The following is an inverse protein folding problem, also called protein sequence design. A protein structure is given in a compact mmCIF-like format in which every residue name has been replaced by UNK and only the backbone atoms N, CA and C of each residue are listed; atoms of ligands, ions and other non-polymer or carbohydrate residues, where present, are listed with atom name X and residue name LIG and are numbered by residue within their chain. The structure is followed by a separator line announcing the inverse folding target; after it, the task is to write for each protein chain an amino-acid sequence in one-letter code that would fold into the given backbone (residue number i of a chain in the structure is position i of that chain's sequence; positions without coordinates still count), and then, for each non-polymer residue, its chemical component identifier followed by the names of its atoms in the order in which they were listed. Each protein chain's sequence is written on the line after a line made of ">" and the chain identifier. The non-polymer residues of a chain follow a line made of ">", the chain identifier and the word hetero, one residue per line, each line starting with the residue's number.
data_IF_178982648165
#
_entry.id   IF_178982648165
#
_cell.length_a   1.000
_cell.length_b   1.000
_cell.length_c   1.000
_cell.angle_alpha   90.00
_cell.angle_beta   90.00
_cell.angle_gamma   90.00
#
_symmetry.space_group_name_H-M   'P 1'
#
loop_
_entity.id
_entity.type
_entity.pdbx_description
1 polymer ?
#
# COMPACT_ATOMS: atom_id res chain seq x y z
N UNK A 1 -34.91 -22.12 0.39
CA UNK A 1 -34.65 -20.59 0.56
C UNK A 1 -32.85 -20.37 1.30
N UNK A 2 -32.50 -21.48 2.41
CA UNK A 2 -31.32 -21.00 2.32
C UNK A 2 -30.16 -21.69 1.56
N UNK A 3 -30.53 -22.66 1.02
CA UNK A 3 -29.53 -23.10 -0.19
C UNK A 3 -28.99 -21.80 -1.65
N UNK A 4 -30.44 -21.52 -1.92
CA UNK A 4 -30.37 -20.73 -3.22
C UNK A 4 -29.72 -19.00 -2.49
N UNK A 5 -29.75 -18.85 -0.96
CA UNK A 5 -29.15 -17.54 -0.22
C UNK A 5 -27.47 -17.86 -0.53
N UNK A 6 -27.20 -19.03 -0.55
CA UNK A 6 -25.88 -19.12 -0.28
C UNK A 6 -25.00 -19.37 -2.22
N UNK A 7 -26.10 -19.86 -2.52
CA UNK A 7 -25.33 -20.20 -3.87
C UNK A 7 -25.12 -18.27 -4.40
N UNK A 8 -26.64 -17.40 -4.49
CA UNK A 8 -26.13 -15.97 -4.82
C UNK A 8 -24.96 -15.49 -4.14
N UNK A 9 -24.32 -15.62 -3.00
CA UNK A 9 -23.47 -15.33 -1.79
C UNK A 9 -21.71 -15.73 -3.04
N UNK A 10 -22.22 -16.80 -2.87
CA UNK A 10 -20.65 -17.67 -3.68
C UNK A 10 -20.55 -16.87 -5.28
N UNK A 11 -21.52 -16.94 -6.04
CA UNK A 11 -21.65 -16.09 -7.42
C UNK A 11 -21.03 -14.04 -7.32
N UNK A 12 -22.15 -13.60 -6.39
CA UNK A 12 -21.92 -12.15 -5.85
C UNK A 12 -21.37 -12.03 -4.21
N UNK A 13 -20.52 -11.79 -3.73
CA UNK A 13 -19.96 -11.65 -2.37
C UNK A 13 -20.58 -10.75 -2.08
N UNK A 14 -21.15 -9.46 -3.09
CA UNK A 14 -21.01 -8.20 -2.25
C UNK A 14 -22.68 -7.87 -2.34
N UNK A 15 -23.34 -9.06 -2.03
CA UNK A 15 -25.21 -8.45 -2.18
C UNK A 15 -25.40 -8.20 -0.97
N UNK A 16 -26.29 -7.39 -0.65
CA UNK A 16 -26.67 -6.56 0.26
C UNK A 16 -27.65 -7.50 0.57
N UNK A 17 -27.90 -7.38 2.23
CA UNK A 17 -29.73 -8.13 2.31
C UNK A 17 -30.63 -8.02 2.38
N UNK A 18 -30.84 -6.85 1.80
CA UNK A 18 -31.62 -6.47 1.07
C UNK A 18 -32.05 -6.94 -0.67
N UNK A 19 -30.79 -6.63 -0.96
CA UNK A 19 -30.95 -7.48 -2.45
C UNK A 19 -31.07 -8.70 -2.45
N UNK A 20 -30.70 -9.58 -1.43
CA UNK A 20 -31.28 -10.75 -1.04
C UNK A 20 -32.34 -11.54 -1.01
N UNK A 21 -32.72 -10.05 0.08
CA UNK A 21 -34.46 -10.17 -0.04
C UNK A 21 -35.45 -10.05 -1.11
N UNK A 22 -35.14 -9.44 -1.52
CA UNK A 22 -35.72 -9.06 -3.09
C UNK A 22 -35.71 -9.90 -3.93
N UNK A 23 -34.28 -10.63 -4.00
CA UNK A 23 -34.18 -12.17 -5.13
C UNK A 23 -35.01 -13.28 -4.86
N UNK A 24 -34.76 -13.88 -3.39
CA UNK A 24 -35.67 -14.40 -2.50
C UNK A 24 -37.59 -14.40 -2.89
N UNK A 25 -37.76 -13.10 -2.78
CA UNK A 25 -39.28 -12.35 -3.18
C UNK A 25 -39.35 -13.13 -4.70
N UNK A 26 -38.40 -12.45 -5.38
CA UNK A 26 -38.72 -12.73 -6.79
C UNK A 26 -38.78 -13.69 -7.41
N UNK A 27 -37.91 -14.64 -6.98
CA UNK A 27 -37.79 -15.82 -7.23
C UNK A 27 -37.90 -16.83 -6.93
N UNK A 28 -38.29 -16.65 -5.75
CA UNK A 28 -38.85 -18.38 -4.92
C UNK A 28 -40.36 -17.74 -3.92
N UNK A 29 -41.01 -16.49 -4.46
CA UNK A 29 -42.39 -15.84 -3.90
C UNK A 29 -42.29 -15.55 -2.44
N UNK A 30 -40.73 -15.59 -1.88
CA UNK A 30 -40.71 -16.05 -0.55
C UNK A 30 -40.55 -14.39 -0.01
N UNK A 31 -41.01 -13.61 0.61
CA UNK A 31 -40.52 -12.32 1.63
C UNK A 31 -40.23 -12.38 2.75
N UNK A 32 -39.30 -12.14 2.99
CA UNK A 32 -38.57 -12.51 4.29
C UNK A 32 -37.64 -10.97 4.79
N UNK A 33 -37.85 -10.74 6.14
CA UNK A 33 -36.76 -9.37 6.54
C UNK A 33 -35.13 -9.50 6.07
N UNK A 34 -34.75 -8.43 6.19
CA UNK A 34 -32.85 -8.64 6.01
C UNK A 34 -32.64 -9.48 7.42
N UNK A 35 -33.19 -9.18 8.44
CA UNK A 35 -32.52 -9.71 9.62
C UNK A 35 -32.19 -11.65 9.55
N UNK A 36 -33.74 -12.21 9.00
CA UNK A 36 -33.94 -13.15 8.93
C UNK A 36 -32.41 -13.71 8.22
N UNK A 37 -32.67 -13.28 6.91
CA UNK A 37 -31.41 -14.18 5.75
C UNK A 37 -30.01 -13.45 6.69
N UNK A 38 -29.54 -12.80 7.40
CA UNK A 38 -28.72 -12.33 8.30
C UNK A 38 -28.16 -13.53 9.01
N UNK A 39 -29.51 -14.18 9.81
CA UNK A 39 -29.30 -15.23 10.97
C UNK A 39 -29.08 -16.37 9.87
N UNK A 40 -29.88 -16.42 8.86
CA UNK A 40 -29.26 -18.00 8.13
C UNK A 40 -28.23 -17.72 7.18
N UNK A 41 -27.40 -16.78 7.02
CA UNK A 41 -26.31 -16.54 6.60
C UNK A 41 -25.03 -16.55 7.29
N UNK A 42 -25.70 -16.37 8.80
CA UNK A 42 -24.37 -15.85 10.01
C UNK A 42 -24.41 -17.60 10.20
N UNK A 43 -25.47 -18.44 10.53
CA UNK A 43 -25.62 -19.96 10.62
C UNK A 43 -24.96 -20.75 9.65
N UNK A 44 -24.79 -20.64 8.49
CA UNK A 44 -23.92 -20.92 7.34
C UNK A 44 -23.11 -20.72 7.17
N UNK A 45 -22.03 -20.18 8.90
CA UNK A 45 -21.09 -18.97 8.77
C UNK A 45 -20.35 -18.74 7.41
N UNK A 46 -21.09 -17.52 7.10
CA UNK A 46 -20.52 -16.97 6.03
C UNK A 46 -21.09 -15.45 6.57
N UNK A 47 -19.37 -14.83 6.99
CA UNK A 47 -18.77 -13.69 7.37
C UNK A 47 -18.69 -13.09 6.80
N UNK A 48 -18.86 -11.30 7.17
CA UNK A 48 -18.66 -10.56 6.65
C UNK A 48 -16.96 -10.37 6.42
N UNK A 49 -16.63 -9.69 5.51
CA UNK A 49 -15.27 -9.96 5.03
C UNK A 49 -14.62 -8.20 4.20
N UNK A 50 -13.49 -8.22 4.02
CA UNK A 50 -13.09 -6.63 3.40
C UNK A 50 -13.32 -7.94 2.10
N UNK A 51 -13.63 -7.25 1.00
CA UNK A 51 -13.48 -7.62 -0.34
C UNK A 51 -12.57 -7.60 -0.46
N UNK A 52 -11.40 -8.61 -1.47
CA UNK A 52 -10.14 -8.31 -1.85
C UNK A 52 -10.40 -8.07 -3.25
N UNK A 53 -10.15 -6.61 -4.31
CA UNK A 53 -10.79 -6.65 -5.68
C UNK A 53 -9.88 -7.03 -6.78
N UNK A 54 -10.18 -8.25 -7.29
CA UNK A 54 -9.21 -8.63 -8.79
C UNK A 54 -9.24 -7.64 -9.68
N UNK A 55 -8.14 -7.28 -10.04
CA UNK A 55 -8.59 -6.87 -11.90
C UNK A 55 -8.63 -7.60 -12.60
N UNK A 56 -9.52 -7.67 -13.27
CA UNK A 56 -9.83 -8.60 -14.44
C UNK A 56 -8.60 -8.61 -15.34
N UNK A 57 -8.03 -8.05 -15.51
CA UNK A 57 -6.79 -8.03 -16.41
C UNK A 57 -5.63 -8.92 -15.71
N UNK A 58 -5.55 -9.39 -14.14
CA UNK A 58 -4.19 -9.25 -13.92
C UNK A 58 -4.03 -11.13 -14.27
N UNK A 59 -4.40 -12.15 -14.53
CA UNK A 59 -4.38 -13.30 -14.89
C UNK A 59 -4.72 -13.46 -16.24
N UNK A 60 -4.63 -12.90 -16.79
CA UNK A 60 -4.99 -12.89 -18.56
C UNK A 60 -3.73 -13.40 -19.13
N UNK A 61 -3.69 -14.25 -20.11
CA UNK A 61 -2.75 -15.17 -20.60
C UNK A 61 -1.98 -14.14 -21.33
N UNK A 62 -1.82 -12.98 -21.87
CA UNK A 62 -0.99 -11.99 -22.38
C UNK A 62 -0.46 -11.03 -21.06
N UNK A 63 -0.68 -11.13 -20.09
CA UNK A 63 0.09 -10.62 -18.69
C UNK A 63 0.29 -11.17 -17.81
N UNK A 64 0.03 -12.65 -18.06
CA UNK A 64 1.20 -13.82 -17.41
C UNK A 64 2.39 -14.45 -18.21
N UNK A 65 2.47 -14.17 -19.41
CA UNK A 65 3.09 -14.23 -20.70
C UNK A 65 4.33 -13.05 -20.57
N UNK A 66 3.46 -11.47 -19.77
CA UNK A 66 5.06 -10.43 -19.96
C UNK A 66 5.51 -10.73 -18.45
N UNK A 67 4.83 -11.44 -17.30
CA UNK A 67 5.12 -11.33 -16.12
C UNK A 67 6.77 -12.60 -16.10
N UNK A 68 6.23 -13.52 -17.57
CA UNK A 68 7.16 -14.54 -17.69
C UNK A 68 8.67 -13.71 -18.10
N UNK A 69 8.06 -13.19 -19.53
CA UNK A 69 9.22 -12.63 -19.85
C UNK A 69 10.13 -11.69 -18.89
N UNK A 70 9.76 -10.89 -18.47
CA UNK A 70 10.20 -9.58 -16.87
C UNK A 70 10.76 -11.11 -16.20
N UNK A 71 10.74 -11.70 -15.76
CA UNK A 71 11.30 -12.53 -14.44
C UNK A 71 12.65 -13.37 -16.02
N UNK A 72 12.13 -13.94 -16.67
CA UNK A 72 13.30 -13.93 -17.66
C UNK A 72 14.49 -13.24 -17.59
N UNK A 73 14.12 -11.68 -17.87
CA UNK A 73 14.91 -10.74 -18.05
C UNK A 73 16.02 -10.31 -16.76
N UNK A 74 14.97 -10.44 -15.83
CA UNK A 74 15.45 -10.28 -14.48
C UNK A 74 16.09 -11.21 -14.11
N UNK A 75 16.40 -12.37 -14.29
CA UNK A 75 17.32 -13.69 -14.14
C UNK A 75 18.27 -13.96 -14.66
N UNK A 76 18.10 -13.04 -15.68
CA UNK A 76 19.82 -13.06 -17.20
C UNK A 76 20.47 -11.99 -16.47
N UNK A 77 19.80 -10.34 -15.69
CA UNK A 77 20.59 -9.97 -15.27
C UNK A 77 21.51 -10.33 -14.33
N UNK A 78 20.74 -10.61 -12.95
CA UNK A 78 21.49 -11.76 -11.93
C UNK A 78 22.38 -12.74 -12.65
N UNK A 79 22.48 -13.38 -13.05
CA UNK A 79 23.12 -14.52 -13.68
C UNK A 79 24.32 -13.85 -14.44
N UNK A 80 24.09 -12.60 -15.04
CA UNK A 80 25.40 -12.09 -15.01
C UNK A 80 25.85 -11.15 -13.79
N UNK A 81 25.57 -10.87 -12.98
CA UNK A 81 26.15 -10.77 -11.65
C UNK A 81 25.46 -9.10 -12.01
N UNK A 82 24.40 -8.80 -12.19
CA UNK A 82 24.18 -7.03 -11.89
C UNK A 82 23.51 -6.66 -10.98
N UNK A 83 23.60 -5.90 -10.37
CA UNK A 83 23.38 -5.43 -8.96
C UNK A 83 21.97 -4.70 -9.30
N UNK A 84 20.65 -5.63 -8.92
CA UNK A 84 19.24 -5.20 -8.69
C UNK A 84 18.52 -3.86 -7.99
N UNK A 85 18.49 -2.86 -8.41
CA UNK A 85 17.95 -1.87 -7.35
C UNK A 85 16.25 -1.90 -7.71
N UNK A 86 15.58 -1.81 -6.35
CA UNK A 86 14.25 -1.83 -6.65
C UNK A 86 13.58 0.01 -6.23
N UNK A 87 13.22 0.25 -7.11
CA UNK A 87 12.55 1.80 -6.53
C UNK A 87 10.69 2.21 -6.28
N UNK A 88 10.66 2.76 -5.34
CA UNK A 88 9.30 2.69 -5.27
C UNK A 88 9.19 4.49 -4.62
N UNK A 89 7.54 4.64 -5.10
CA UNK A 89 7.49 5.92 -4.25
C UNK A 89 5.92 5.57 -3.02
N UNK A 90 6.23 5.89 -1.66
CA UNK A 90 5.55 6.10 -0.62
C UNK A 90 4.73 7.26 -0.09
N UNK A 91 3.74 7.30 0.30
CA UNK A 91 3.24 8.92 0.46
C UNK A 91 3.00 8.67 2.57
N UNK A 92 3.33 9.78 2.86
CA UNK A 92 3.12 10.25 4.22
C UNK A 92 2.64 11.03 4.62
N UNK A 93 1.31 11.21 5.67
CA UNK A 93 0.55 12.28 5.76
C UNK A 93 0.27 12.08 7.70
N UNK A 94 0.63 13.33 8.05
CA UNK A 94 0.75 14.03 9.37
C UNK A 94 -1.23 14.37 9.68
N UNK A 95 -2.07 13.48 8.66
CA UNK A 95 -3.53 13.94 8.84
C UNK A 95 -3.77 13.06 10.24
N UNK A 96 -4.07 13.19 11.38
CA UNK A 96 -4.25 12.72 12.47
C UNK A 96 -5.63 13.30 12.88
N UNK A 97 -6.75 13.72 12.22
CA UNK A 97 -7.90 14.23 13.16
C UNK A 97 -9.13 13.33 13.89
N UNK A 98 -9.20 13.28 14.88
CA UNK A 98 -9.96 12.38 15.55
C UNK A 98 -11.53 12.58 14.69
N UNK A 99 -11.99 11.24 13.98
CA UNK A 99 -13.20 11.53 13.94
C UNK A 99 -14.58 11.30 14.42
N UNK A 100 -14.08 10.63 15.54
CA UNK A 100 -15.25 10.48 16.68
C UNK A 100 -14.70 11.57 18.03
N UNK A 101 -15.83 12.25 18.56
CA UNK A 101 -15.64 13.00 19.82
C UNK A 101 -17.07 12.64 20.52
N UNK A 102 -17.39 13.45 22.03
CA UNK A 102 -18.18 13.36 22.38
C UNK A 102 -19.41 14.56 22.47
N UNK A 103 -20.47 14.95 22.33
CA UNK A 103 -21.17 15.77 22.75
C UNK A 103 -22.58 15.62 23.21
N UNK A 104 -23.12 16.48 23.82
CA UNK A 104 -24.95 15.98 24.48
C UNK A 104 -25.72 15.45 23.35
N UNK A 105 -26.42 14.24 24.16
CA UNK A 105 -27.62 13.77 23.20
C UNK A 105 -28.10 15.24 22.30
N UNK A 106 -28.17 14.65 20.80
CA UNK A 106 -29.24 15.27 20.20
C UNK A 106 -28.18 16.56 19.36
N UNK A 107 -26.98 17.37 19.88
CA UNK A 107 -25.48 18.00 19.58
C UNK A 107 -25.18 17.59 18.75
N UNK A 108 -24.41 18.08 17.68
CA UNK A 108 -23.00 17.42 17.00
C UNK A 108 -21.65 17.99 17.70
N UNK A 109 -21.18 16.96 17.60
CA UNK A 109 -19.53 16.87 18.31
C UNK A 109 -18.51 17.76 17.26
N UNK A 110 -18.47 18.96 17.56
CA UNK A 110 -17.81 20.37 16.95
C UNK A 110 -16.37 20.05 17.40
N UNK A 111 -15.13 20.39 16.56
CA UNK A 111 -13.96 20.48 16.95
C UNK A 111 -13.35 21.83 15.69
N UNK A 112 -13.45 22.75 16.20
CA UNK A 112 -12.54 23.75 15.74
C UNK A 112 -11.38 23.20 14.83
N UNK A 113 -10.85 23.60 13.55
CA UNK A 113 -9.60 23.21 13.00
C UNK A 113 -9.08 24.49 12.10
N UNK A 114 -8.05 24.23 12.35
CA UNK A 114 -7.45 25.41 11.11
C UNK A 114 -7.86 24.73 9.53
N UNK A 115 -8.08 25.57 8.92
CA UNK A 115 -8.15 25.61 7.16
C UNK A 115 -7.17 25.08 6.66
N UNK A 116 -6.37 24.12 5.98
CA UNK A 116 -5.71 23.80 4.74
C UNK A 116 -4.95 22.12 6.02
N UNK A 117 -5.37 20.90 4.90
CA UNK A 117 -4.84 19.86 5.17
C UNK A 117 -3.44 19.80 5.60
N UNK A 118 -2.67 18.87 6.35
CA UNK A 118 -1.32 18.72 6.46
C UNK A 118 -1.09 18.11 4.79
N UNK A 119 0.39 18.83 4.55
CA UNK A 119 0.54 18.13 3.25
C UNK A 119 1.18 16.78 3.25
N UNK A 120 0.57 15.96 2.22
CA UNK A 120 1.55 14.84 1.84
C UNK A 120 3.13 14.82 1.38
N UNK A 121 3.87 14.22 2.18
CA UNK A 121 5.43 14.40 1.97
C UNK A 121 5.32 12.49 1.19
N UNK A 122 5.83 13.06 0.00
CA UNK A 122 6.22 11.82 -0.64
C UNK A 122 7.60 11.59 -0.57
N UNK A 123 8.26 9.98 -0.58
CA UNK A 123 9.28 9.52 0.05
C UNK A 123 9.32 8.65 -1.49
N UNK A 124 10.53 8.87 -2.09
CA UNK A 124 11.31 8.17 -3.10
C UNK A 124 12.10 6.76 -2.29
N UNK A 125 12.12 6.17 -2.80
CA UNK A 125 12.69 4.93 -2.00
C UNK A 125 13.78 4.01 -2.82
N UNK A 126 15.18 3.76 -3.01
CA UNK A 126 15.86 2.85 -3.83
C UNK A 126 16.40 1.52 -2.83
N UNK A 127 16.09 0.28 -2.84
CA UNK A 127 16.41 -0.47 -2.23
C UNK A 127 17.02 -1.87 -3.06
N UNK A 128 17.93 -2.48 -2.42
CA UNK A 128 18.64 -3.72 -3.45
C UNK A 128 18.69 -4.47 -2.22
N UNK A 129 18.69 -5.83 -2.76
CA UNK A 129 18.75 -7.38 -2.04
C UNK A 129 18.95 -6.86 -0.69
N UNK A 130 20.21 -5.98 -0.38
CA UNK A 130 20.62 -5.80 0.95
C UNK A 130 20.59 -4.37 1.94
N UNK A 131 20.26 -3.97 1.28
CA UNK A 131 20.06 -2.74 2.12
C UNK A 131 18.92 -1.20 1.22
N UNK A 132 18.59 -0.48 1.95
CA UNK A 132 18.36 1.08 1.40
C UNK A 132 19.87 1.57 0.86
N UNK A 133 19.43 1.87 -0.67
CA UNK A 133 20.83 2.75 -1.42
C UNK A 133 20.50 4.08 -1.53
N UNK A 134 19.45 4.53 -1.72
CA UNK A 134 18.96 5.94 -1.86
C UNK A 134 17.27 6.66 -1.35
N UNK A 135 16.91 7.64 -0.90
CA UNK A 135 16.26 8.18 -1.15
C UNK A 135 16.29 9.58 -0.78
N UNK A 136 14.62 9.95 -0.96
CA UNK A 136 14.60 11.59 -1.32
C UNK A 136 13.27 11.76 -0.34
N UNK A 137 13.26 12.65 0.09
CA UNK A 137 11.98 13.24 0.66
C UNK A 137 11.38 14.71 0.03
N UNK A 138 10.30 14.58 -0.08
CA UNK A 138 9.49 16.12 -1.25
C UNK A 138 8.32 16.07 -0.72
N UNK A 139 7.76 17.37 -0.53
CA UNK A 139 6.81 18.25 -0.14
C UNK A 139 5.94 18.31 -1.62
N UNK A 140 4.72 17.73 -1.61
CA UNK A 140 3.37 18.72 -2.48
C UNK A 140 3.53 17.25 -3.79
N UNK A 141 2.66 17.96 -5.11
CA UNK A 141 2.76 17.01 -5.76
C UNK A 141 3.93 16.61 -6.75
N UNK A 142 4.15 14.93 -6.69
CA UNK A 142 5.45 14.72 -7.40
C UNK A 142 4.64 14.16 -9.07
N UNK A 143 5.83 14.76 -9.77
CA UNK A 143 5.66 14.90 -11.41
C UNK A 143 6.82 14.43 -11.74
N UNK A 144 6.63 13.81 -13.21
CA UNK A 144 7.67 13.20 -14.26
C UNK A 144 9.00 13.68 -13.93
N UNK A 145 9.60 15.10 -14.18
CA UNK A 145 10.86 15.73 -13.92
C UNK A 145 11.40 14.95 -12.43
N UNK A 146 10.55 15.48 -11.19
CA UNK A 146 11.10 14.93 -10.46
C UNK A 146 12.09 13.39 -10.07
N UNK A 147 10.96 12.49 -10.44
CA UNK A 147 11.60 10.96 -10.96
C UNK A 147 13.10 11.04 -11.85
N UNK A 148 13.11 11.99 -12.52
CA UNK A 148 14.48 11.80 -13.39
C UNK A 148 15.45 12.65 -12.53
N UNK A 149 14.91 13.41 -11.69
CA UNK A 149 15.79 13.92 -10.91
C UNK A 149 16.52 13.01 -9.73
N UNK A 150 15.30 12.41 -9.27
CA UNK A 150 15.70 11.48 -8.00
C UNK A 150 16.53 10.29 -8.71
N UNK A 151 16.18 10.15 -9.92
CA UNK A 151 17.45 8.72 -10.94
C UNK A 151 18.31 9.62 -11.53
N UNK A 152 18.39 10.72 -11.24
CA UNK A 152 19.52 11.42 -11.37
C UNK A 152 20.97 11.39 -10.12
N UNK A 153 20.04 11.48 -8.94
CA UNK A 153 20.56 11.59 -7.44
C UNK A 153 21.22 10.29 -7.12
N UNK A 154 20.63 9.12 -7.35
CA UNK A 154 20.62 7.67 -7.44
C UNK A 154 21.78 7.29 -7.94
N UNK A 155 21.64 7.34 -9.29
CA UNK A 155 23.11 7.24 -10.40
C UNK A 155 24.26 7.87 -9.76
N UNK A 156 24.08 9.34 -9.54
CA UNK A 156 25.59 9.97 -8.72
C UNK A 156 26.12 9.78 -7.47
N UNK A 157 25.11 9.09 -6.68
CA UNK A 157 25.12 8.47 -5.26
C UNK A 157 26.29 7.00 -5.55
N UNK A 158 25.39 6.32 -6.27
CA UNK A 158 26.05 5.07 -6.80
C UNK A 158 27.34 5.05 -7.03
N UNK A 159 27.60 6.04 -8.16
CA UNK A 159 28.86 6.14 -8.96
C UNK A 159 30.34 6.97 -7.46
N UNK A 160 29.65 7.96 -6.81
CA UNK A 160 30.34 8.28 -5.51
C UNK A 160 30.85 7.42 -4.73
N UNK A 161 29.86 5.88 -4.24
CA UNK A 161 30.32 4.97 -3.53
C UNK A 161 31.35 4.35 -4.18
N UNK A 162 31.35 4.26 -5.31
CA UNK A 162 32.70 3.56 -6.13
C UNK A 162 32.73 2.41 -6.21
N UNK A 163 31.98 1.27 -5.31
CA UNK A 163 31.81 -0.02 -5.05
C UNK A 163 31.05 -0.49 -6.24
N UNK A 164 29.75 0.00 -7.05
CA UNK A 164 29.08 -0.70 -8.04
C UNK A 164 29.77 0.24 -9.67
N UNK A 165 29.80 -0.80 -10.68
CA UNK A 165 30.01 0.35 -11.49
C UNK A 165 28.65 0.50 -12.35
N UNK A 166 28.27 1.56 -12.97
CA UNK A 166 26.79 2.20 -13.36
C UNK A 166 26.11 0.88 -14.23
N UNK A 167 27.37 0.20 -15.15
CA UNK A 167 27.18 -0.65 -16.12
C UNK A 167 26.34 -1.98 -15.79
N UNK A 168 26.35 -1.99 -14.52
CA UNK A 168 26.13 -3.02 -13.52
C UNK A 168 24.99 -2.98 -13.20
N UNK A 169 24.96 -2.02 -13.06
CA UNK A 169 23.18 -1.51 -12.11
C UNK A 169 21.90 -1.68 -13.31
N UNK A 170 20.44 -2.75 -12.51
CA UNK A 170 19.58 -2.60 -13.47
C UNK A 170 18.38 -2.03 -12.68
N UNK A 171 17.81 -0.90 -12.79
CA UNK A 171 16.86 -0.52 -11.92
C UNK A 171 15.43 -0.82 -12.31
N UNK A 172 14.65 -1.25 -11.32
CA UNK A 172 13.14 -1.97 -11.45
C UNK A 172 12.61 -1.09 -10.98
N UNK A 173 11.45 -0.74 -11.72
CA UNK A 173 10.30 0.37 -11.45
C UNK A 173 9.04 -0.12 -10.96
N UNK A 174 8.65 -0.63 -10.15
CA UNK A 174 7.34 -0.98 -9.47
C UNK A 174 7.29 -1.44 -8.19
N UNK A 175 6.69 -1.14 -7.49
CA UNK A 175 5.94 -1.31 -6.12
C UNK A 175 6.25 -1.64 -5.11
N UNK A 176 7.61 -1.35 -4.69
CA UNK A 176 8.69 -1.88 -3.76
C UNK A 176 7.59 -2.11 -2.19
N UNK A 177 8.14 -3.12 -1.71
CA UNK A 177 7.49 -2.65 -0.68
C UNK A 177 7.64 -2.51 0.83
N UNK A 178 8.52 -0.86 0.80
CA UNK A 178 8.94 0.35 0.93
C UNK A 178 8.14 0.61 1.77
N UNK A 179 6.28 0.44 1.79
CA UNK A 179 5.83 0.92 2.27
C UNK A 179 5.49 0.77 4.03
N UNK A 180 6.36 1.54 4.96
CA UNK A 180 5.84 1.23 6.06
C UNK A 180 4.91 2.56 7.02
N UNK A 181 4.29 1.69 7.50
CA UNK A 181 2.88 2.35 8.78
C UNK A 181 3.78 3.52 9.25
N UNK A 182 4.26 4.51 9.21
CA UNK A 182 5.00 5.60 10.29
C UNK A 182 3.67 5.60 11.42
N UNK A 183 2.83 5.25 11.31
CA UNK A 183 1.51 5.17 12.54
C UNK A 183 2.32 5.85 13.64
N UNK A 184 3.28 4.54 14.01
CA UNK A 184 3.80 4.47 15.44
C UNK A 184 4.59 5.58 15.97
N UNK A 185 5.25 6.31 14.97
CA UNK A 185 6.05 7.59 15.07
C UNK A 185 4.64 8.56 15.60
N UNK A 186 3.78 8.42 14.87
CA UNK A 186 3.09 9.70 15.09
C UNK A 186 2.08 9.45 16.11
N UNK A 187 1.77 8.20 16.58
CA UNK A 187 1.83 7.91 18.24
C UNK A 187 2.39 8.35 19.10
N UNK A 188 3.72 7.94 18.90
CA UNK A 188 4.83 8.88 20.27
C UNK A 188 4.46 9.61 19.94
N UNK A 189 4.86 10.52 19.59
CA UNK A 189 5.14 12.09 19.12
C UNK A 189 4.28 13.05 18.79
N UNK A 190 2.93 12.50 19.04
CA UNK A 190 1.58 12.90 19.02
C UNK A 190 0.91 14.55 20.19
N UNK A 191 1.65 14.72 20.60
CA UNK A 191 1.52 15.68 21.52
C UNK A 191 2.36 17.10 21.23
N UNK A 192 3.85 16.80 20.83
CA UNK A 192 4.55 17.51 20.18
C UNK A 192 4.28 17.80 18.60
N UNK A 193 3.31 16.99 17.79
CA UNK A 193 3.11 17.60 16.81
C UNK A 193 1.65 18.39 16.95
N UNK A 194 1.71 18.78 18.03
CA UNK A 194 0.01 19.64 18.41
C UNK A 194 0.40 20.84 19.36
N UNK A 195 1.91 20.77 19.55
CA UNK A 195 2.24 21.77 20.53
C UNK A 195 3.10 22.57 19.21
N UNK A 196 2.75 23.30 18.54
CA UNK A 196 3.40 23.90 17.74
C UNK A 196 4.35 25.25 18.78
N UNK A 197 5.59 25.38 18.59
CA UNK A 197 6.07 26.36 18.87
C UNK A 197 5.65 28.24 18.70
N UNK A 198 6.47 28.80 19.27
CA UNK A 198 6.09 29.92 19.02
C UNK A 198 6.71 30.74 17.62
N UNK A 199 6.64 31.77 16.99
CA UNK A 199 6.94 31.90 15.69
C UNK A 199 7.59 31.05 14.87
N UNK A 200 6.74 29.58 14.32
CA UNK A 200 6.87 28.43 14.02
C UNK A 200 5.67 28.21 13.06
N UNK A 201 5.40 28.34 12.14
CA UNK A 201 4.29 27.99 11.42
C UNK A 201 3.88 26.52 11.50
N UNK A 202 2.31 26.01 11.78
CA UNK A 202 1.99 24.76 12.01
C UNK A 202 2.34 23.68 10.90
N UNK A 203 2.54 24.22 9.16
CA UNK A 203 3.00 24.28 8.11
C UNK A 203 4.45 23.33 8.74
N UNK A 204 5.25 24.73 8.89
CA UNK A 204 6.82 24.28 8.64
C UNK A 204 7.22 22.82 10.58
N UNK A 205 6.47 23.50 11.67
CA UNK A 205 6.49 22.41 12.40
C UNK A 205 6.00 20.85 11.55
N UNK A 206 4.98 20.80 11.16
CA UNK A 206 4.45 19.45 10.34
C UNK A 206 5.44 18.82 9.67
N UNK A 207 6.25 19.68 8.71
CA UNK A 207 6.98 19.24 7.89
C UNK A 207 8.34 18.76 8.29
N UNK A 208 8.81 19.49 9.96
CA UNK A 208 10.01 18.81 10.48
C UNK A 208 9.76 17.50 10.88
N UNK A 209 8.46 17.64 11.31
CA UNK A 209 8.17 16.04 12.12
C UNK A 209 7.72 15.10 10.89
N UNK A 210 7.73 15.41 9.45
CA UNK A 210 7.61 14.11 8.67
C UNK A 210 8.66 13.85 8.15
N UNK A 211 9.64 14.86 7.68
CA UNK A 211 11.32 14.75 7.89
C UNK A 211 11.84 13.84 8.59
N UNK A 212 11.55 14.23 10.03
CA UNK A 212 12.37 13.24 11.38
C UNK A 212 11.90 11.99 11.07
N UNK A 213 10.34 11.48 11.04
CA UNK A 213 9.94 10.26 10.62
C UNK A 213 10.55 9.65 9.16
N UNK A 214 10.61 10.48 8.18
CA UNK A 214 10.82 9.26 6.83
C UNK A 214 12.50 9.18 7.88
N UNK A 215 13.65 10.09 7.81
CA UNK A 215 14.96 9.97 7.55
C UNK A 215 15.06 8.76 9.16
N UNK A 216 14.41 8.46 10.05
CA UNK A 216 14.29 7.63 11.14
C UNK A 216 13.62 6.22 10.77
N UNK A 217 12.74 6.02 9.91
CA UNK A 217 11.84 5.20 9.25
C UNK A 217 12.02 4.61 8.23
N UNK A 218 12.89 5.15 7.29
CA UNK A 218 13.50 4.76 5.87
C UNK A 218 14.55 3.38 5.98
N UNK A 219 15.46 3.50 6.78
CA UNK A 219 16.68 2.70 7.36
C UNK A 219 16.23 1.49 8.04
N UNK A 220 15.01 1.65 9.08
CA UNK A 220 14.55 0.54 9.85
C UNK A 220 13.56 -0.12 8.63
N UNK A 221 12.32 0.52 7.70
CA UNK A 221 12.03 -0.09 6.87
C UNK A 221 12.52 -0.74 5.97
N UNK A 222 13.66 -0.55 5.02
CA UNK A 222 14.87 -1.30 4.46
C UNK A 222 15.99 -1.54 5.50
N UNK A 223 15.96 -1.97 6.08
CA UNK A 223 16.85 -2.81 7.19
C UNK A 223 17.50 -3.88 6.41
N UNK A 224 18.70 -4.35 6.41
CA UNK A 224 19.24 -5.72 5.21
C UNK A 224 18.34 -6.72 5.58
N UNK A 225 17.81 -6.68 7.09
CA UNK A 225 16.85 -8.16 7.63
C UNK A 225 16.07 -8.40 6.69
N UNK A 226 14.85 -7.02 6.24
CA UNK A 226 13.88 -6.55 5.56
C UNK A 226 13.93 -6.89 4.41
N UNK A 227 14.87 -5.91 3.82
CA UNK A 227 15.25 -6.20 2.12
C UNK A 227 15.23 -7.77 1.87
N UNK A 228 16.38 -8.44 2.73
CA UNK A 228 16.53 -9.98 2.12
C UNK A 228 15.20 -10.76 2.75
N UNK A 229 14.45 -10.58 3.62
CA UNK A 229 12.93 -11.07 4.07
C UNK A 229 11.61 -10.48 2.81
N UNK A 230 12.21 -9.34 2.34
CA UNK A 230 10.97 -8.79 0.85
C UNK A 230 11.66 -9.53 -0.43
N UNK A 231 12.67 -9.96 -0.70
CA UNK A 231 13.62 -10.01 -1.71
C UNK A 231 13.34 -11.78 -1.89
N UNK A 232 13.12 -12.79 -0.51
CA UNK A 232 12.65 -14.19 -0.31
C UNK A 232 10.92 -14.18 -0.89
N UNK A 233 10.27 -13.19 -0.25
CA UNK A 233 9.10 -13.35 -0.32
C UNK A 233 8.98 -13.34 -1.76
N UNK A 234 9.36 -12.17 -2.50
CA UNK A 234 9.12 -12.09 -3.98
C UNK A 234 9.62 -13.65 -5.31
N UNK A 235 10.35 -14.46 -4.36
CA UNK A 235 10.40 -15.74 -4.95
C UNK A 235 9.75 -16.54 -4.74
N UNK A 236 8.77 -16.76 -4.43
CA UNK A 236 7.37 -16.84 -4.07
C UNK A 236 6.83 -16.87 -5.59
N UNK A 237 7.05 -15.66 -5.99
CA UNK A 237 6.24 -15.47 -6.85
C UNK A 237 6.96 -16.09 -8.21
N UNK A 238 8.27 -16.10 -8.32
CA UNK A 238 9.07 -16.42 -9.61
C UNK A 238 8.59 -18.08 -9.87
N UNK A 239 8.64 -18.77 -8.67
CA UNK A 239 7.70 -20.15 -9.07
C UNK A 239 6.48 -20.28 -9.68
N UNK A 240 5.36 -19.34 -9.05
CA UNK A 240 4.05 -19.50 -9.61
C UNK A 240 3.73 -18.41 -11.09
N UNK A 241 5.12 -17.64 -11.46
CA UNK A 241 5.49 -17.24 -13.21
C UNK A 241 6.08 -17.90 -13.93
N UNK A 242 6.91 -18.91 -13.47
CA UNK A 242 7.13 -20.15 -14.05
C UNK A 242 6.24 -20.49 -14.30
N UNK A 243 5.16 -21.25 -13.94
CA UNK A 243 4.14 -22.14 -13.95
C UNK A 243 3.09 -21.84 -15.10
N UNK A 244 3.16 -20.36 -15.23
CA UNK A 244 1.79 -19.52 -15.16
C UNK A 244 0.56 -19.47 -15.05
N UNK A 245 0.83 -19.95 -13.30
CA UNK A 245 -0.58 -19.95 -12.47
C UNK A 245 -1.18 -18.44 -12.24
N UNK A 246 -2.04 -18.53 -11.17
CA UNK A 246 -2.71 -17.30 -11.24
C UNK A 246 -1.98 -16.14 -10.28
N UNK A 247 -1.73 -15.15 -10.36
CA UNK A 247 -1.17 -14.73 -9.15
C UNK A 247 -2.21 -13.79 -8.15
N UNK A 248 -1.69 -14.41 -7.09
CA UNK A 248 -2.98 -13.89 -6.03
C UNK A 248 -3.25 -12.33 -5.82
N UNK A 249 -3.84 -11.81 -5.08
CA UNK A 249 -3.97 -10.61 -4.60
C UNK A 249 -3.72 -10.62 -3.67
N UNK A 250 -2.70 -9.32 -3.12
CA UNK A 250 -2.69 -8.59 -1.62
C UNK A 250 -2.03 -9.86 -1.01
N UNK A 251 -1.02 -10.48 -0.85
CA UNK A 251 -0.48 -11.38 -0.23
C UNK A 251 0.41 -10.30 0.73
#
# INVERSE_FOLDING_TARGET
>A
MVGFLLEQLRYDPDLTLRQLADRLENEMGVRVAPQTIKNHVDAACFTMKQLHKELQYMNTSVNKEKRRDYLVSLQEYQAAGKVILYMDETNFNLWSTRTRGRSLKGKRAVKKVFAGGGQNMHVIACISEHALVYFETRFGSNRYTNTNDFVRGLLRHVAQQGEISLSDVVLVLDNAPCHCRAEAFMRERRLDILAVPEGVTMKDHRQSFLHEAAHLYMPQAASTVNCRAFYRHTLRFHFMVSNMDDMPVGM
#
